data_IF_014839516425
#
_entry.id   IF_014839516425
#
_cell.length_a   1.000
_cell.length_b   1.000
_cell.length_c   1.000
_cell.angle_alpha   90.00
_cell.angle_beta   90.00
_cell.angle_gamma   90.00
#
_symmetry.space_group_name_H-M   'P 1'
#
loop_
_entity.id
_entity.type
_entity.pdbx_description
1 polymer ?
#
# COMPACT_ATOMS: atom_id res chain seq x y z
N UNK A 1 -3.16 1.49 -6.39
CA UNK A 1 -1.50 1.10 -6.12
C UNK A 1 -1.78 -0.10 -4.95
N UNK A 2 -0.58 -0.89 -5.49
CA UNK A 2 -0.27 -2.04 -4.60
C UNK A 2 1.24 -2.17 -4.24
N UNK A 3 1.23 -2.18 -3.06
CA UNK A 3 3.00 -2.50 -2.70
C UNK A 3 2.88 -4.05 -2.71
N UNK A 4 4.28 -4.10 -2.80
CA UNK A 4 5.03 -5.79 -3.00
C UNK A 4 6.29 -5.35 -1.86
N UNK A 5 6.61 -6.06 -0.87
CA UNK A 5 7.64 -5.68 0.17
C UNK A 5 8.39 -7.24 1.08
N UNK A 6 9.47 -7.38 0.93
CA UNK A 6 10.01 -8.31 1.81
C UNK A 6 11.38 -7.73 2.36
N UNK A 7 11.40 -7.97 3.77
CA UNK A 7 12.47 -7.08 4.91
C UNK A 7 13.03 -8.67 5.38
N UNK A 8 14.25 -8.08 6.28
CA UNK A 8 14.69 -9.43 6.86
C UNK A 8 14.52 -8.79 8.54
N UNK A 9 14.52 -9.57 9.18
CA UNK A 9 14.18 -9.49 10.60
C UNK A 9 15.51 -8.23 11.40
N UNK A 10 16.32 -8.15 10.45
CA UNK A 10 17.42 -7.06 10.87
C UNK A 10 16.96 -5.74 10.77
N UNK A 11 15.88 -5.77 9.94
CA UNK A 11 15.03 -4.52 9.67
C UNK A 11 15.30 -4.22 8.08
N UNK A 12 16.88 -5.17 7.35
CA UNK A 12 16.99 -4.30 5.84
C UNK A 12 16.32 -4.60 5.07
N UNK A 13 15.42 -3.44 4.09
CA UNK A 13 14.82 -4.22 3.07
C UNK A 13 15.38 -4.91 1.66
N UNK A 14 15.25 -5.99 1.71
CA UNK A 14 15.58 -6.90 0.71
C UNK A 14 14.88 -6.42 -0.70
N UNK A 15 13.88 -6.19 -0.86
CA UNK A 15 13.12 -5.75 -2.04
C UNK A 15 11.29 -4.69 -1.82
N UNK A 16 11.20 -3.71 -2.13
CA UNK A 16 10.02 -3.03 -2.71
C UNK A 16 9.85 -2.73 -3.53
N UNK A 17 7.87 -2.81 -4.41
CA UNK A 17 7.72 -2.69 -5.48
C UNK A 17 6.32 -1.82 -5.27
N UNK A 18 6.19 -0.51 -5.73
CA UNK A 18 4.84 -0.33 -5.86
C UNK A 18 4.33 -0.01 -7.19
N UNK A 19 3.33 -0.80 -7.31
CA UNK A 19 2.72 -0.66 -9.07
C UNK A 19 1.25 0.30 -8.64
N UNK A 20 1.25 1.22 -9.66
CA UNK A 20 -0.07 2.01 -9.86
C UNK A 20 -0.96 1.80 -11.14
N UNK A 21 -2.00 2.25 -11.19
CA UNK A 21 -2.70 2.41 -12.23
C UNK A 21 -3.97 3.15 -11.86
N UNK A 22 -3.83 4.32 -13.19
CA UNK A 22 -5.21 5.23 -13.47
C UNK A 22 -6.07 4.72 -14.07
N UNK A 23 -7.29 4.01 -14.14
CA UNK A 23 -8.32 3.86 -14.70
C UNK A 23 -9.81 4.73 -14.83
N UNK A 24 -9.86 4.90 -16.41
CA UNK A 24 -10.58 5.71 -16.61
C UNK A 24 -12.27 5.32 -16.76
N UNK A 25 -13.51 5.30 -16.43
CA UNK A 25 -14.45 5.22 -16.63
C UNK A 25 -15.49 6.32 -17.22
N UNK A 26 -16.35 5.86 -18.66
CA UNK A 26 -17.01 6.62 -19.03
C UNK A 26 -18.40 6.44 -18.88
N UNK A 27 -19.41 6.87 -18.42
CA UNK A 27 -20.87 6.14 -18.56
C UNK A 27 -21.67 6.94 -19.49
N UNK A 28 -21.34 8.55 -20.07
CA UNK A 28 -22.67 8.87 -20.58
C UNK A 28 -21.49 9.65 -21.71
N UNK A 29 -21.83 9.21 -23.40
CA UNK A 29 -21.51 9.68 -24.35
C UNK A 29 -20.60 10.88 -24.62
N UNK A 30 -21.44 12.03 -24.00
CA UNK A 30 -21.20 13.31 -24.27
C UNK A 30 -20.01 13.73 -23.80
N UNK A 31 -19.10 12.73 -22.30
CA UNK A 31 -18.36 12.66 -22.00
C UNK A 31 -17.01 12.09 -22.52
N UNK A 32 -17.46 11.38 -24.05
CA UNK A 32 -16.17 10.17 -24.75
C UNK A 32 -15.23 11.07 -24.72
N UNK A 33 -15.43 12.39 -25.10
CA UNK A 33 -13.66 12.98 -25.53
C UNK A 33 -13.09 13.53 -24.17
N UNK A 34 -12.62 13.65 -23.89
CA UNK A 34 -12.06 14.08 -22.32
C UNK A 34 -10.43 14.47 -22.52
N UNK A 35 -10.27 14.72 -21.50
CA UNK A 35 -8.59 14.78 -20.94
C UNK A 35 -8.69 14.96 -19.51
N UNK A 36 -7.95 14.12 -19.32
CA UNK A 36 -7.70 14.14 -17.65
C UNK A 36 -6.22 14.65 -17.04
N UNK A 37 -6.12 16.06 -16.25
CA UNK A 37 -4.94 16.26 -15.65
C UNK A 37 -4.85 15.70 -14.18
N UNK A 38 -3.09 15.05 -14.59
CA UNK A 38 -2.39 14.78 -13.38
C UNK A 38 -1.52 15.48 -12.68
N UNK A 39 -1.26 15.65 -11.40
CA UNK A 39 -0.54 15.83 -10.75
C UNK A 39 0.41 14.98 -10.25
N UNK A 40 1.39 15.43 -10.20
CA UNK A 40 2.13 14.14 -10.18
C UNK A 40 3.42 14.89 -9.52
N UNK A 41 2.55 14.68 -7.67
CA UNK A 41 3.69 15.11 -6.70
C UNK A 41 5.44 14.32 -6.24
N UNK A 42 5.12 13.03 -7.34
CA UNK A 42 6.48 12.25 -6.99
C UNK A 42 7.70 12.93 -6.89
N UNK A 43 8.53 12.44 -5.92
CA UNK A 43 9.43 12.26 -5.47
C UNK A 43 10.71 11.06 -4.91
N UNK A 44 10.07 10.49 -5.46
CA UNK A 44 10.47 8.89 -5.00
C UNK A 44 11.12 8.23 -6.45
N UNK A 45 11.15 9.07 -7.59
CA UNK A 45 11.89 8.55 -8.94
C UNK A 45 10.97 7.85 -9.76
N UNK A 46 9.33 7.18 -9.82
CA UNK A 46 8.80 6.50 -10.32
C UNK A 46 8.73 6.30 -11.83
N UNK A 47 8.66 5.15 -12.68
CA UNK A 47 8.41 5.11 -13.43
C UNK A 47 7.75 4.76 -14.48
N UNK A 48 6.76 6.00 -14.88
CA UNK A 48 4.99 6.16 -15.94
C UNK A 48 5.28 5.78 -16.53
N UNK A 49 4.38 4.97 -16.71
CA UNK A 49 4.00 4.57 -18.64
C UNK A 49 2.58 4.44 -19.14
N UNK A 50 2.29 5.62 -20.32
CA UNK A 50 0.59 5.92 -20.48
C UNK A 50 0.64 4.66 -21.96
N UNK A 51 -1.24 4.18 -21.65
CA UNK A 51 -1.63 3.42 -22.68
C UNK A 51 -1.11 3.92 -24.01
N UNK A 52 -1.22 2.61 -24.96
CA UNK A 52 -1.04 2.89 -26.53
C UNK A 52 -1.48 4.49 -27.15
N UNK A 53 -2.41 4.25 -26.51
CA UNK A 53 -4.21 5.20 -27.12
C UNK A 53 -3.71 6.54 -26.80
N UNK A 54 -2.81 6.98 -25.74
CA UNK A 54 -2.96 8.04 -24.87
C UNK A 54 -1.53 8.76 -25.75
N UNK A 55 -1.65 10.28 -25.92
CA UNK A 55 -0.93 11.47 -26.35
C UNK A 55 0.46 11.29 -25.23
N UNK A 56 1.45 10.70 -25.78
CA UNK A 56 2.80 10.97 -24.74
C UNK A 56 3.81 12.41 -24.95
N UNK A 57 3.34 13.01 -26.22
CA UNK A 57 3.49 14.34 -26.16
C UNK A 57 2.97 14.95 -25.30
N UNK A 58 1.60 15.32 -25.25
CA UNK A 58 0.95 15.45 -24.27
C UNK A 58 1.47 15.37 -22.82
N UNK A 59 1.05 14.34 -22.30
CA UNK A 59 1.36 13.39 -21.09
C UNK A 59 3.01 14.03 -20.94
N UNK A 60 3.57 14.15 -21.24
CA UNK A 60 5.35 14.60 -20.69
C UNK A 60 5.24 16.48 -20.97
N UNK A 61 4.35 16.83 -21.54
CA UNK A 61 4.93 18.13 -21.08
C UNK A 61 4.01 19.23 -20.36
N UNK A 62 2.84 18.57 -19.94
CA UNK A 62 1.51 18.70 -19.34
C UNK A 62 1.09 17.96 -18.03
N UNK A 63 1.60 17.13 -18.03
CA UNK A 63 0.43 15.82 -16.93
C UNK A 63 -0.75 15.22 -17.93
N UNK A 64 -1.23 15.62 -18.55
CA UNK A 64 -2.37 15.38 -19.07
C UNK A 64 -3.08 13.90 -19.97
N UNK A 65 -3.68 13.71 -19.49
CA UNK A 65 -3.95 12.24 -20.24
C UNK A 65 -5.07 12.68 -21.03
N UNK A 66 -5.03 12.32 -22.64
CA UNK A 66 -5.80 12.59 -23.74
C UNK A 66 -5.38 11.33 -24.83
N UNK A 67 -6.43 10.94 -25.39
CA UNK A 67 -6.43 10.17 -26.44
C UNK A 67 -5.78 10.62 -27.73
N UNK A 68 -4.57 10.10 -28.23
CA UNK A 68 -3.91 11.00 -29.29
C UNK A 68 -4.45 11.07 -30.43
N UNK A 69 -5.53 9.98 -30.93
CA UNK A 69 -6.77 10.98 -31.98
C UNK A 69 -8.15 11.01 -31.31
N UNK A 70 -7.91 12.48 -31.82
CA UNK A 70 -8.88 13.45 -31.13
C UNK A 70 -10.26 13.15 -31.62
N UNK A 71 -10.49 12.19 -32.93
CA UNK A 71 -12.01 11.87 -32.91
C UNK A 71 -12.73 10.47 -32.36
N UNK A 72 -11.38 9.46 -31.92
CA UNK A 72 -12.07 8.80 -30.66
C UNK A 72 -12.58 9.88 -29.35
N UNK A 73 -13.37 8.17 -28.94
CA UNK A 73 -13.74 8.47 -27.79
C UNK A 73 -13.37 7.66 -26.88
N UNK A 74 -13.05 7.61 -25.26
CA UNK A 74 -12.83 6.82 -24.66
C UNK A 74 -14.22 5.24 -24.77
N UNK A 75 -14.02 4.34 -24.31
CA UNK A 75 -15.16 2.96 -24.69
C UNK A 75 -16.23 3.49 -23.62
N UNK A 76 -17.54 3.28 -23.55
CA UNK A 76 -18.14 3.63 -23.02
C UNK A 76 -19.04 2.30 -21.69
N UNK A 77 -18.52 2.41 -20.42
CA UNK A 77 -19.31 1.80 -19.48
C UNK A 77 -18.23 0.62 -19.42
N UNK A 78 -16.84 0.96 -19.43
CA UNK A 78 -15.74 -0.23 -19.28
C UNK A 78 -14.23 0.64 -18.62
N UNK A 79 -13.79 -0.27 -17.72
CA UNK A 79 -12.58 0.19 -17.31
C UNK A 79 -11.72 0.57 -18.14
N UNK A 80 -10.80 1.99 -18.45
CA UNK A 80 -10.12 1.58 -19.37
C UNK A 80 -8.41 1.98 -18.86
N UNK A 81 -7.29 1.46 -18.49
CA UNK A 81 -6.09 1.61 -17.77
C UNK A 81 -5.54 2.85 -18.58
N UNK A 82 -5.22 3.94 -18.31
CA UNK A 82 -4.97 5.18 -19.16
C UNK A 82 -3.07 5.42 -18.76
N UNK A 83 -2.49 5.28 -17.37
CA UNK A 83 -1.70 5.50 -17.07
C UNK A 83 -1.51 4.43 -15.94
N UNK A 84 -0.15 3.84 -15.99
CA UNK A 84 0.72 3.08 -15.15
C UNK A 84 1.95 3.55 -14.31
N UNK A 85 2.38 3.26 -13.04
CA UNK A 85 3.44 3.30 -12.61
C UNK A 85 3.98 2.59 -12.06
N UNK A 86 5.22 1.89 -11.39
CA UNK A 86 6.41 1.49 -11.26
C UNK A 86 7.33 2.40 -10.23
N UNK A 87 7.56 1.97 -8.91
CA UNK A 87 8.80 2.31 -8.18
C UNK A 87 9.14 1.04 -7.78
N UNK A 88 10.58 0.87 -7.56
CA UNK A 88 11.13 -0.16 -7.09
C UNK A 88 12.52 0.50 -6.67
N UNK A 89 12.77 -0.73 -5.33
CA UNK A 89 13.88 0.07 -4.53
C UNK A 89 14.12 -0.81 -3.20
N UNK A 90 15.44 -0.56 -2.44
CA UNK A 90 16.16 -1.26 -1.49
C UNK A 90 16.04 -0.52 -0.57
N UNK A 91 15.81 0.47 -0.34
CA UNK A 91 15.97 1.84 0.47
C UNK A 91 14.84 1.71 1.60
N UNK A 92 15.29 1.34 2.70
CA UNK A 92 14.70 1.28 4.02
C UNK A 92 13.74 2.48 4.67
N UNK A 93 14.00 3.54 4.34
CA UNK A 93 13.74 4.92 4.34
C UNK A 93 12.13 4.87 4.14
N UNK A 94 11.86 3.99 2.44
CA UNK A 94 10.98 4.02 1.64
C UNK A 94 9.73 3.21 2.43
N UNK A 95 10.03 2.45 3.07
CA UNK A 95 9.25 1.33 3.58
C UNK A 95 7.47 2.03 4.02
N UNK A 96 6.61 2.14 4.24
CA UNK A 96 5.94 2.66 4.90
C UNK A 96 5.75 2.31 6.37
N UNK A 97 5.74 0.84 6.45
CA UNK A 97 5.72 0.70 7.81
C UNK A 97 6.81 -0.03 8.66
N UNK A 98 7.68 0.19 9.26
CA UNK A 98 8.70 -0.67 9.81
C UNK A 98 7.94 -1.68 10.73
N UNK A 99 8.23 -2.55 10.56
CA UNK A 99 8.13 -4.38 11.95
C UNK A 99 9.62 -4.28 12.39
N UNK A 100 9.69 -4.49 13.90
CA UNK A 100 10.48 -4.81 14.55
C UNK A 100 10.20 -6.36 15.14
N UNK A 101 10.95 -7.40 15.21
CA UNK A 101 9.96 -8.44 16.09
C UNK A 101 11.45 -8.89 16.89
N UNK A 102 11.63 -8.70 18.29
CA UNK A 102 12.77 -9.11 19.23
C UNK A 102 12.10 -10.40 19.92
N UNK A 103 12.38 -11.32 19.32
CA UNK A 103 11.98 -13.09 20.20
C UNK A 103 13.47 -13.05 20.85
N UNK A 104 12.72 -13.90 22.36
CA UNK A 104 14.26 -13.59 23.40
C UNK A 104 13.87 -14.99 24.18
N UNK A 105 14.74 -16.28 23.76
CA UNK A 105 14.40 -17.43 24.38
C UNK A 105 14.95 -17.52 25.83
N UNK A 106 14.11 -17.81 26.51
CA UNK A 106 14.18 -18.21 28.37
C UNK A 106 14.22 -19.41 28.53
N UNK A 107 14.59 -20.48 27.72
CA UNK A 107 14.85 -21.52 27.67
C UNK A 107 13.64 -22.63 27.76
N UNK A 108 12.83 -21.74 28.81
CA UNK A 108 11.32 -22.56 28.87
C UNK A 108 10.42 -22.30 27.59
N UNK A 109 10.81 -21.15 27.06
CA UNK A 109 9.62 -20.29 25.63
C UNK A 109 10.36 -19.25 25.18
N UNK A 110 9.53 -18.56 24.58
CA UNK A 110 10.19 -17.07 24.10
C UNK A 110 9.15 -15.90 24.49
N UNK A 111 9.85 -14.91 24.98
CA UNK A 111 9.17 -13.67 24.98
C UNK A 111 9.40 -13.13 24.34
N UNK A 112 7.97 -12.52 23.17
CA UNK A 112 8.33 -11.92 22.17
C UNK A 112 8.17 -10.22 22.30
N UNK A 113 8.95 -9.49 21.89
CA UNK A 113 8.58 -7.88 22.05
C UNK A 113 8.36 -7.24 20.24
N UNK A 114 7.41 -7.14 19.78
CA UNK A 114 7.27 -6.64 18.32
C UNK A 114 6.54 -5.29 18.11
N UNK A 115 7.37 -4.47 17.36
CA UNK A 115 6.87 -2.89 17.29
C UNK A 115 6.72 -2.39 15.68
N UNK A 116 5.69 -1.75 15.80
CA UNK A 116 5.58 -0.98 14.32
C UNK A 116 6.32 0.36 14.78
N UNK A 117 6.93 1.04 13.30
CA UNK A 117 7.40 2.46 12.74
C UNK A 117 6.34 2.84 11.91
N UNK A 118 5.60 4.25 11.81
CA UNK A 118 5.07 4.57 10.61
C UNK A 118 6.25 5.62 9.90
N UNK A 119 7.05 4.94 8.78
CA UNK A 119 8.16 6.14 8.62
C UNK A 119 7.60 6.89 7.17
N UNK A 120 6.34 6.85 6.52
CA UNK A 120 6.17 7.84 5.78
C UNK A 120 4.67 8.48 6.38
N UNK A 121 4.65 9.35 7.15
CA UNK A 121 4.10 9.99 7.84
C UNK A 121 2.93 10.94 7.36
N UNK A 122 2.99 11.01 6.14
CA UNK A 122 1.48 11.41 4.86
C UNK A 122 0.70 10.46 4.62
N UNK A 123 0.81 8.79 5.18
CA UNK A 123 0.03 7.60 5.13
C UNK A 123 -0.91 7.56 6.11
N UNK A 124 -1.95 7.60 5.71
CA UNK A 124 -3.03 6.79 7.09
C UNK A 124 -3.09 5.31 6.55
N UNK A 125 -2.80 4.49 7.32
CA UNK A 125 -3.04 2.79 7.06
C UNK A 125 -4.46 2.71 7.75
N UNK A 126 -5.36 2.15 7.07
CA UNK A 126 -6.23 1.87 7.94
C UNK A 126 -6.55 -0.13 8.13
N UNK A 127 -7.36 -0.37 8.64
CA UNK A 127 -7.57 -1.75 8.72
C UNK A 127 -6.11 -2.70 9.29
N UNK A 128 -4.96 -1.85 9.65
CA UNK A 128 -4.19 -3.02 9.79
C UNK A 128 -3.48 -4.04 10.58
N UNK A 129 -3.54 -4.99 10.35
CA UNK A 129 -3.09 -6.69 10.46
C UNK A 129 -1.96 -7.04 10.44
N UNK A 130 -1.30 -6.57 11.62
CA UNK A 130 -0.10 -7.60 11.54
C UNK A 130 0.34 -9.21 12.05
N UNK A 131 0.31 -10.45 11.06
CA UNK A 131 0.22 -11.85 11.74
C UNK A 131 1.45 -12.09 11.92
N UNK A 132 1.59 -12.79 12.94
CA UNK A 132 2.80 -13.28 13.75
C UNK A 132 2.27 -14.63 13.56
N UNK A 133 3.23 -15.70 12.84
CA UNK A 133 3.14 -17.21 13.05
C UNK A 133 3.74 -17.50 14.44
N UNK A 134 2.91 -18.47 14.82
CA UNK A 134 3.11 -18.98 16.40
C UNK A 134 3.17 -20.83 16.04
N UNK A 135 3.62 -21.37 16.97
CA UNK A 135 3.96 -22.80 16.70
C UNK A 135 2.77 -23.56 17.35
N UNK A 136 3.03 -24.57 16.68
CA UNK A 136 1.14 -25.27 16.87
C UNK A 136 1.68 -26.08 17.84
N UNK A 137 0.14 -26.47 18.43
CA UNK A 137 0.08 -27.75 19.69
C UNK A 137 0.74 -27.34 20.80
N UNK A 138 1.04 -25.81 21.32
CA UNK A 138 1.93 -25.52 22.73
C UNK A 138 0.77 -24.41 23.88
N UNK A 139 -0.28 -24.43 23.36
CA UNK A 139 -1.25 -23.85 23.86
C UNK A 139 -1.77 -22.07 22.91
N UNK A 140 -2.26 -21.00 23.74
CA UNK A 140 -2.19 -20.28 23.05
C UNK A 140 -1.16 -18.97 24.19
N UNK A 141 -0.55 -17.74 23.06
CA UNK A 141 0.15 -17.35 23.86
C UNK A 141 -0.66 -16.53 24.98
N UNK A 142 0.33 -16.14 25.65
CA UNK A 142 0.28 -15.23 26.87
C UNK A 142 0.68 -13.79 26.60
N UNK A 143 -0.51 -12.40 26.16
CA UNK A 143 -0.37 -11.06 25.91
C UNK A 143 0.05 -10.77 26.70
N UNK A 144 1.07 -9.53 27.09
CA UNK A 144 1.42 -8.60 27.75
C UNK A 144 0.43 -7.44 27.75
N UNK A 145 1.41 -6.29 27.58
CA UNK A 145 1.08 -5.29 26.88
C UNK A 145 0.45 -5.01 25.67
N UNK A 146 0.08 -4.00 24.89
CA UNK A 146 -0.87 -4.34 23.41
C UNK A 146 -0.92 -3.17 23.44
N UNK A 147 -0.47 -2.32 22.00
CA UNK A 147 -1.20 -1.20 21.64
C UNK A 147 -2.30 -1.79 20.84
N UNK A 148 -3.60 -1.42 20.47
CA UNK A 148 -4.49 -1.68 19.62
C UNK A 148 -5.40 -3.37 20.57
N UNK A 149 -5.76 -4.00 19.47
CA UNK A 149 -6.15 -5.70 19.29
C UNK A 149 -5.64 -6.69 19.39
N UNK A 150 -5.75 -7.42 19.77
CA UNK A 150 -5.15 -8.95 19.22
C UNK A 150 -6.53 -10.18 19.13
N UNK A 151 -6.42 -10.96 18.19
CA UNK A 151 -7.12 -12.47 18.40
C UNK A 151 -5.91 -13.27 17.71
N UNK A 152 -6.07 -14.64 18.24
CA UNK A 152 -5.06 -15.67 18.31
C UNK A 152 -6.10 -16.53 17.38
N UNK A 153 -5.94 -17.23 16.56
CA UNK A 153 -6.30 -18.12 15.17
C UNK A 153 -5.65 -19.47 16.09
N UNK A 154 -5.85 -20.15 16.60
CA UNK A 154 -6.01 -21.28 16.86
C UNK A 154 -5.68 -22.86 16.02
N UNK A 155 -6.14 -22.63 14.93
CA UNK A 155 -6.71 -23.10 13.25
C UNK A 155 -5.25 -22.82 12.82
N UNK A 156 -4.94 -22.16 12.15
CA UNK A 156 -3.71 -21.50 11.71
C UNK A 156 -2.59 -20.93 12.69
N UNK A 157 -2.61 -21.14 14.27
CA UNK A 157 -1.46 -20.83 14.76
C UNK A 157 -0.35 -19.60 14.37
N UNK A 158 -1.61 -18.80 14.43
CA UNK A 158 -1.64 -16.88 14.19
C UNK A 158 -1.57 -16.57 15.40
N UNK A 159 -0.82 -14.92 15.79
CA UNK A 159 -1.20 -14.21 16.46
C UNK A 159 -1.79 -12.94 15.26
N UNK A 160 -2.80 -12.66 15.89
CA UNK A 160 -3.11 -11.25 14.91
C UNK A 160 -3.17 -9.82 15.50
N UNK A 161 -2.01 -8.68 15.54
CA UNK A 161 -2.46 -7.70 15.85
C UNK A 161 -3.14 -6.88 15.34
N UNK A 162 -4.07 -6.22 15.48
CA UNK A 162 -5.20 -5.20 15.00
C UNK A 162 -4.84 -3.99 15.17
N UNK A 163 -4.84 -3.00 14.46
CA UNK A 163 -4.68 -1.67 14.48
C UNK A 163 -5.88 -0.80 13.95
N UNK A 164 -6.74 0.01 14.29
CA UNK A 164 -7.86 0.57 13.45
C UNK A 164 -7.45 1.50 12.58
N UNK A 165 -6.58 2.13 12.84
CA UNK A 165 -5.68 3.29 11.70
C UNK A 165 -4.62 3.36 12.82
N UNK A 166 -3.38 3.08 11.68
CA UNK A 166 -2.01 4.25 11.78
C UNK A 166 -1.75 5.74 11.03
N UNK A 167 -1.44 6.41 11.12
CA UNK A 167 -1.31 8.12 10.95
C UNK A 167 0.04 8.80 12.51
N UNK A 168 -0.18 9.14 11.65
CA UNK A 168 1.02 10.79 12.77
C UNK A 168 0.57 10.87 13.99
N UNK A 169 -0.10 10.65 14.54
CA UNK A 169 -1.13 10.37 15.56
C UNK A 169 -0.55 9.62 16.64
N UNK A 170 -0.29 8.22 15.68
CA UNK A 170 0.78 7.30 16.28
C UNK A 170 1.47 6.38 15.80
N UNK A 171 2.55 6.77 15.32
CA UNK A 171 3.47 6.84 14.71
C UNK A 171 4.18 5.51 15.07
N UNK A 172 4.00 5.08 16.29
CA UNK A 172 4.80 3.81 16.82
C UNK A 172 3.90 3.21 17.71
N UNK A 173 3.67 1.85 17.77
CA UNK A 173 3.12 0.87 19.21
C UNK A 173 3.89 -0.17 19.15
N UNK A 174 3.69 -1.21 20.25
CA UNK A 174 3.90 -2.33 20.59
C UNK A 174 3.31 -2.96 21.07
N UNK A 175 3.42 -4.83 20.85
CA UNK A 175 3.02 -5.56 21.68
C UNK A 175 3.65 -6.31 22.05
N UNK A 176 3.69 -6.99 23.42
CA UNK A 176 4.42 -8.24 23.98
C UNK A 176 3.82 -9.28 24.31
N UNK A 177 4.18 -10.62 24.14
CA UNK A 177 3.73 -11.98 24.02
C UNK A 177 4.83 -13.29 24.75
N UNK A 178 4.27 -13.62 25.50
CA UNK A 178 5.11 -15.24 25.91
C UNK A 178 4.29 -16.19 24.88
N UNK A 179 5.14 -17.53 24.28
CA UNK A 179 4.79 -18.64 24.20
C UNK A 179 5.83 -19.85 24.23
N UNK A 180 5.96 -21.17 25.02
CA UNK A 180 6.62 -22.04 24.42
C UNK A 180 7.23 -22.21 23.06
N UNK A 181 7.94 -21.69 22.48
CA UNK A 181 8.57 -22.13 21.08
C UNK A 181 10.03 -21.46 21.34
N UNK A 182 10.61 -21.68 19.64
CA UNK A 182 11.54 -20.88 19.68
C UNK A 182 11.74 -19.59 18.15
N UNK A 183 12.86 -18.93 18.69
CA UNK A 183 12.69 -17.46 17.79
C UNK A 183 12.85 -18.18 16.20
N UNK A 184 12.67 -18.62 15.52
CA UNK A 184 12.25 -18.97 14.43
C UNK A 184 10.83 -19.36 13.96
N UNK A 185 10.11 -19.49 14.72
CA UNK A 185 8.56 -19.68 14.86
C UNK A 185 7.76 -18.53 14.74
N UNK A 186 8.23 -17.72 14.90
CA UNK A 186 7.97 -15.96 14.94
C UNK A 186 7.82 -15.40 13.77
N UNK A 187 8.08 -15.76 12.44
CA UNK A 187 8.50 -15.73 11.25
C UNK A 187 8.06 -16.80 9.78
N UNK A 188 7.81 -15.71 8.36
CA UNK A 188 7.54 -14.73 8.37
C UNK A 188 6.32 -13.84 8.91
N UNK A 189 7.00 -12.66 9.56
CA UNK A 189 5.80 -11.67 9.78
C UNK A 189 4.85 -10.87 8.91
N UNK A 190 3.75 -11.29 8.40
CA UNK A 190 3.24 -10.46 7.56
C UNK A 190 1.87 -9.26 8.26
N UNK A 191 2.80 -8.05 7.04
CA UNK A 191 1.22 -7.06 7.22
C UNK A 191 0.35 -6.81 6.43
N UNK A 192 -0.89 -6.92 6.42
CA UNK A 192 -2.30 -6.41 5.66
C UNK A 192 -2.72 -4.88 6.04
N UNK A 193 -2.68 -3.86 5.15
CA UNK A 193 -3.35 -2.38 5.17
C UNK A 193 -4.20 -2.13 4.13
N UNK A 194 -4.93 -0.98 4.25
CA UNK A 194 -5.69 -0.65 3.00
C UNK A 194 -5.34 1.13 3.44
N UNK A 195 -5.15 1.84 2.57
CA UNK A 195 -4.75 3.73 2.61
C UNK A 195 -5.99 4.01 1.10
N UNK A 196 -6.57 5.19 1.61
CA UNK A 196 -7.19 6.10 0.58
C UNK A 196 -6.18 7.27 0.01
N UNK A 197 -5.00 7.09 0.67
CA UNK A 197 -3.66 8.14 0.26
C UNK A 197 -2.99 7.12 -1.03
N UNK A 198 -2.72 8.05 -1.80
CA UNK A 198 -1.37 7.57 -2.79
C UNK A 198 -0.49 7.47 -2.36
N UNK A 199 0.66 6.31 -2.47
CA UNK A 199 1.45 6.17 -1.87
C UNK A 199 2.93 6.83 -2.63
N UNK A 200 2.44 7.33 -4.01
CA UNK A 200 3.83 7.71 -5.22
C UNK A 200 3.09 9.57 -5.03
N UNK A 201 2.11 9.98 -4.26
CA UNK A 201 1.28 11.36 -4.59
C UNK A 201 0.93 11.79 -5.71
N UNK A 202 -0.09 10.56 -6.53
CA UNK A 202 -0.28 10.88 -7.82
C UNK A 202 -1.80 11.22 -7.82
N UNK A 203 -2.40 12.27 -7.81
CA UNK A 203 -3.62 12.88 -8.10
C UNK A 203 -4.37 12.79 -9.39
N UNK A 204 -5.53 13.04 -9.48
CA UNK A 204 -6.17 13.56 -10.14
C UNK A 204 -7.04 14.90 -9.90
N UNK A 205 -6.78 15.84 -10.69
CA UNK A 205 -7.08 16.95 -9.69
C UNK A 205 -8.71 17.84 -10.98
N UNK A 206 -8.21 17.54 -12.36
CA UNK A 206 -9.29 18.15 -13.52
C UNK A 206 -9.72 17.01 -14.31
N UNK A 207 -10.62 17.44 -14.70
CA UNK A 207 -11.16 16.32 -16.22
C UNK A 207 -11.90 17.85 -16.82
N UNK A 208 -11.72 17.63 -18.20
CA UNK A 208 -12.24 18.87 -19.08
C UNK A 208 -12.30 18.08 -20.65
N UNK A 209 -13.59 18.43 -21.12
CA UNK A 209 -13.85 18.45 -22.62
C UNK A 209 -13.01 18.71 -23.39
N UNK A 210 -12.51 17.57 -24.95
CA UNK A 210 -11.32 17.94 -25.21
C UNK A 210 -11.63 19.02 -26.28
N UNK A 211 -12.98 19.35 -26.31
CA UNK A 211 -13.27 20.32 -28.13
C UNK A 211 -13.25 21.90 -27.29
N UNK A 212 -13.53 21.97 -26.52
CA UNK A 212 -13.79 23.45 -25.50
C UNK A 212 -13.24 23.63 -24.31
N UNK A 213 -12.34 22.78 -23.52
CA UNK A 213 -11.56 22.48 -22.14
C UNK A 213 -12.31 22.98 -21.06
N UNK A 214 -13.79 22.94 -21.76
CA UNK A 214 -14.95 22.86 -20.84
C UNK A 214 -14.64 22.08 -19.23
N UNK A 215 -14.89 22.43 -18.10
CA UNK A 215 -14.51 21.41 -17.21
C UNK A 215 -15.75 20.61 -16.63
N UNK A 216 -15.20 19.01 -16.44
CA UNK A 216 -16.12 17.73 -16.33
C UNK A 216 -16.84 17.89 -15.23
N UNK A 217 -17.64 17.34 -14.21
CA UNK A 217 -17.43 16.49 -13.52
C UNK A 217 -17.06 15.53 -12.96
N UNK A 218 -16.48 14.97 -12.46
CA UNK A 218 -15.94 13.78 -12.24
C UNK A 218 -15.63 13.09 -10.27
N UNK A 219 -15.89 11.72 -10.35
CA UNK A 219 -15.49 11.13 -8.72
C UNK A 219 -14.49 10.63 -9.17
N UNK A 220 -13.46 10.34 -7.85
CA UNK A 220 -11.75 9.59 -7.80
C UNK A 220 -12.29 8.26 -6.89
N UNK A 221 -11.45 7.59 -7.06
CA UNK A 221 -11.46 6.12 -5.93
C UNK A 221 -10.04 5.79 -5.51
N UNK A 222 -9.32 6.12 -4.24
CA UNK A 222 -7.76 6.03 -4.92
C UNK A 222 -7.71 4.67 -3.87
N UNK A 223 -7.42 3.76 -3.73
CA UNK A 223 -7.00 2.44 -2.93
C UNK A 223 -5.24 2.08 -3.33
N UNK A 224 -4.92 2.43 -1.99
CA UNK A 224 -3.33 1.99 -2.05
C UNK A 224 -3.40 0.74 -0.84
N UNK A 225 -3.25 -0.17 -1.47
CA UNK A 225 -3.62 -1.78 -0.82
C UNK A 225 -2.18 -3.14 -0.84
N UNK A 226 -2.27 -4.13 0.29
CA UNK A 226 -1.00 -5.10 0.09
C UNK A 226 -1.17 -5.89 -0.89
N UNK A 227 0.52 -6.42 -1.95
CA UNK A 227 0.13 -7.54 -2.58
C UNK A 227 1.14 -8.61 -1.58
N UNK A 228 2.10 -7.95 -0.78
CA UNK A 228 2.28 -8.90 0.02
C UNK A 228 3.81 -7.82 0.11
N UNK A 229 3.92 -8.08 2.17
CA UNK A 229 4.51 -7.60 2.47
C UNK A 229 5.12 -7.97 4.30
N UNK A 230 6.00 -8.67 3.95
CA UNK A 230 7.00 -9.89 4.79
C UNK A 230 8.15 -9.76 5.33
N UNK A 231 8.43 -9.93 6.95
CA UNK A 231 9.60 -9.85 7.24
C UNK A 231 9.99 -11.19 7.61
N UNK A 232 11.06 -11.79 6.76
CA UNK A 232 11.53 -13.01 6.94
C UNK A 232 12.39 -13.32 7.57
#
# INVERSE_FOLDING_TARGET
EKISLTAGRDGGLQNMEVHGLVKVKVNDETYGKIKVNVQNNDKKGIQLQTHPNVDKKLFNASSCIALKNQEKSFPLNTDVGVLKWRFQTQDEDMMPLQINCWPNDTGSGCDVNIEYELKQTDLELHDVTILIPLPSGVGAPVVGDCDGEYNFDSRKSVLQWNLAVIDANNESGSMEFSIAGHPDDFFPVNVNFISKNSYCDLQITEVQNCSDDSPVKFSSEVVFYVDRYEIV
#
